data_IF_230074766148
#
_entry.id   IF_230074766148
#
_cell.length_a   1.000
_cell.length_b   1.000
_cell.length_c   1.000
_cell.angle_alpha   90.00
_cell.angle_beta   90.00
_cell.angle_gamma   90.00
#
_symmetry.space_group_name_H-M   'P 1'
#
loop_
_entity.id
_entity.type
_entity.pdbx_description
1 polymer ?
#
# COMPACT_ATOMS: atom_id res chain seq x y z
N UNK A 1 -38.28 -3.12 -6.95
CA UNK A 1 -36.51 -3.10 -6.97
C UNK A 1 -36.02 -3.59 -5.90
N UNK A 2 -35.65 -4.72 -6.35
CA UNK A 2 -34.57 -6.08 -4.90
C UNK A 2 -33.28 -5.24 -5.10
N UNK A 3 -33.16 -4.10 -4.26
CA UNK A 3 -31.74 -3.44 -3.37
C UNK A 3 -31.39 -5.09 -2.61
N UNK A 4 -30.87 -5.79 -3.62
CA UNK A 4 -29.53 -6.85 -3.04
C UNK A 4 -28.76 -5.88 -2.26
N UNK A 5 -29.11 -5.86 -0.86
CA UNK A 5 -27.95 -4.95 0.19
C UNK A 5 -27.18 -6.51 0.35
N UNK A 6 -26.41 -6.25 -0.44
CA UNK A 6 -24.85 -7.76 -0.07
C UNK A 6 -24.27 -7.25 0.97
N UNK A 7 -25.07 -8.13 1.82
CA UNK A 7 -24.68 -8.56 3.51
C UNK A 7 -23.18 -9.21 2.73
N UNK A 8 -22.53 -8.11 3.89
CA UNK A 8 -21.06 -8.33 4.46
C UNK A 8 -20.00 -9.04 3.94
N UNK A 9 -19.03 -8.54 3.23
CA UNK A 9 -18.03 -8.52 2.87
C UNK A 9 -17.28 -8.11 4.35
N UNK A 10 -17.10 -9.35 4.59
CA UNK A 10 -16.38 -10.01 6.13
C UNK A 10 -15.65 -10.85 6.19
N UNK A 11 -15.67 -11.56 4.73
CA UNK A 11 -14.36 -12.64 4.75
C UNK A 11 -13.10 -12.32 4.14
N UNK A 12 -12.28 -11.68 5.28
CA UNK A 12 -10.56 -11.48 5.34
C UNK A 12 -10.40 -12.50 4.23
N UNK A 13 -9.66 -12.56 3.26
CA UNK A 13 -8.73 -13.39 2.55
C UNK A 13 -7.30 -12.66 2.30
N UNK A 14 -6.71 -14.32 2.11
CA UNK A 14 -5.24 -13.54 1.86
C UNK A 14 -5.05 -13.01 0.68
N UNK A 15 -4.15 -11.65 0.30
CA UNK A 15 -3.70 -10.64 -0.54
C UNK A 15 -1.81 -10.61 -0.23
N UNK A 16 -1.73 -10.80 -1.66
CA UNK A 16 0.09 -10.55 -1.47
C UNK A 16 -0.06 -9.16 -1.95
N UNK A 17 0.87 -8.66 -0.98
CA UNK A 17 1.71 -6.86 -1.24
C UNK A 17 2.73 -7.15 -2.11
N UNK A 18 3.08 -6.62 -3.71
CA UNK A 18 4.52 -6.22 -3.83
C UNK A 18 4.90 -4.74 -3.93
N UNK A 19 5.67 -4.50 -2.35
CA UNK A 19 5.95 -3.40 -2.15
C UNK A 19 6.51 -2.63 -3.22
N UNK A 20 7.74 -3.12 -3.87
CA UNK A 20 8.64 -2.48 -5.23
C UNK A 20 7.66 -2.32 -6.64
N UNK A 21 6.82 -2.80 -6.03
CA UNK A 21 6.07 -2.41 -7.66
C UNK A 21 4.34 -1.41 -7.03
N UNK A 22 4.66 -1.63 -5.62
CA UNK A 22 2.67 -0.62 -5.17
C UNK A 22 2.05 -1.68 -5.82
N UNK A 23 1.93 -3.13 -5.59
CA UNK A 23 0.55 -3.53 -6.16
C UNK A 23 0.25 -4.35 -5.46
N UNK A 24 -1.12 -4.82 -5.46
CA UNK A 24 -1.48 -5.96 -4.48
C UNK A 24 -2.11 -6.90 -4.87
N UNK A 25 -2.32 -8.04 -4.84
CA UNK A 25 -2.43 -9.53 -5.71
C UNK A 25 -3.44 -10.76 -4.71
N UNK A 26 -3.94 -11.01 -5.57
CA UNK A 26 -4.85 -11.95 -4.89
C UNK A 26 -4.02 -13.38 -4.59
N UNK A 27 -3.40 -13.48 -6.40
CA UNK A 27 -2.70 -14.24 -6.73
C UNK A 27 -1.11 -14.43 -6.42
N UNK A 28 -0.40 -15.39 -5.51
CA UNK A 28 0.71 -15.22 -4.99
C UNK A 28 1.42 -15.91 -6.42
N UNK A 29 0.83 -16.84 -7.78
CA UNK A 29 1.29 -17.55 -9.00
C UNK A 29 0.93 -16.05 -9.65
N UNK A 30 0.43 -14.97 -10.21
CA UNK A 30 0.44 -14.30 -10.50
C UNK A 30 1.51 -13.23 -10.74
N UNK A 31 2.30 -12.98 -9.59
CA UNK A 31 3.66 -11.88 -9.85
C UNK A 31 3.92 -12.37 -8.27
N UNK A 32 5.94 -11.70 -8.14
CA UNK A 32 6.46 -11.86 -7.43
C UNK A 32 5.92 -10.72 -6.14
N UNK A 33 5.41 -11.30 -4.59
CA UNK A 33 5.02 -10.41 -3.82
C UNK A 33 6.21 -10.56 -2.97
N UNK A 34 6.06 -9.45 -2.24
CA UNK A 34 7.42 -9.68 -0.79
C UNK A 34 6.65 -9.99 0.66
N UNK A 35 5.30 -9.25 0.70
CA UNK A 35 4.41 -9.22 2.13
C UNK A 35 3.23 -10.13 1.72
N UNK A 36 2.48 -10.54 2.86
CA UNK A 36 1.41 -10.74 2.88
C UNK A 36 0.64 -10.35 3.92
N UNK A 37 -0.72 -9.77 3.34
CA UNK A 37 -2.18 -9.12 4.11
C UNK A 37 -3.26 -10.42 4.63
N UNK A 38 -3.75 -10.21 5.32
CA UNK A 38 -5.45 -10.65 5.73
C UNK A 38 -6.20 -9.95 5.75
N UNK A 39 -6.83 -9.09 4.70
CA UNK A 39 -8.09 -7.84 4.14
C UNK A 39 -8.99 -8.69 3.85
N UNK A 40 -10.34 -7.61 4.18
CA UNK A 40 -11.27 -7.67 3.71
C UNK A 40 -11.48 -6.72 2.13
N UNK A 41 -12.34 -6.85 1.48
CA UNK A 41 -12.45 -6.00 0.34
C UNK A 41 -12.30 -4.39 0.58
N UNK A 42 -13.31 -4.55 1.59
CA UNK A 42 -13.34 -2.39 2.23
C UNK A 42 -11.62 -2.22 2.41
N UNK A 43 -11.10 -3.42 3.09
CA UNK A 43 -9.85 -2.54 3.70
C UNK A 43 -8.53 -2.86 2.10
N UNK A 44 -8.50 -3.83 1.77
CA UNK A 44 -8.06 -3.77 0.19
C UNK A 44 -8.25 -2.80 -0.11
N UNK A 45 -9.54 -2.42 -1.07
CA UNK A 45 -9.76 -0.95 -1.76
C UNK A 45 -9.07 0.09 -1.05
N UNK A 46 -9.31 0.41 0.35
CA UNK A 46 -8.48 1.33 1.14
C UNK A 46 -7.10 1.19 0.78
N UNK A 47 -6.57 0.11 1.08
CA UNK A 47 -5.01 0.21 1.18
C UNK A 47 -4.56 0.52 -0.71
N UNK A 48 -5.42 -0.11 -2.03
CA UNK A 48 -5.07 -0.04 -3.00
C UNK A 48 -5.13 1.76 -3.00
N UNK A 49 -6.09 2.45 -3.19
CA UNK A 49 -6.31 4.08 -2.52
C UNK A 49 -5.14 4.40 -2.24
N UNK A 50 -4.89 4.50 -1.50
CA UNK A 50 -3.19 4.90 -0.66
C UNK A 50 -1.65 4.24 -1.65
N UNK A 51 -1.95 3.23 -2.14
CA UNK A 51 -1.25 3.10 -3.36
C UNK A 51 -1.47 4.10 -4.21
N UNK A 52 -2.29 4.12 -5.01
CA UNK A 52 -2.52 5.00 -5.98
C UNK A 52 -2.14 6.56 -5.53
N UNK A 53 -2.64 7.19 -4.50
CA UNK A 53 -2.58 8.47 -4.22
C UNK A 53 -0.57 8.54 -3.56
N UNK A 54 -0.08 7.23 -3.38
CA UNK A 54 1.45 7.76 -3.67
C UNK A 54 2.13 7.45 -4.75
N UNK A 55 1.53 6.74 -5.74
CA UNK A 55 1.97 6.54 -6.80
C UNK A 55 1.73 8.27 -7.30
N UNK A 56 0.41 8.91 -7.35
CA UNK A 56 0.40 10.02 -7.98
C UNK A 56 1.30 11.39 -7.43
N UNK A 57 1.65 11.05 -6.40
CA UNK A 57 2.42 12.19 -5.36
C UNK A 57 4.11 12.07 -5.91
N UNK A 58 4.59 10.41 -6.27
CA UNK A 58 5.78 10.05 -7.27
C UNK A 58 5.79 10.67 -7.97
N UNK A 59 4.64 10.28 -9.19
CA UNK A 59 5.34 10.98 -10.16
C UNK A 59 5.15 12.33 -10.46
N UNK A 60 4.25 13.27 -9.97
CA UNK A 60 4.20 14.86 -9.68
C UNK A 60 5.65 14.85 -9.22
N UNK A 61 6.27 14.39 -8.03
CA UNK A 61 7.30 15.12 -7.52
C UNK A 61 8.52 14.52 -8.97
N UNK A 62 8.45 13.83 -8.96
CA UNK A 62 9.31 12.53 -10.77
C UNK A 62 9.33 13.67 -11.81
N UNK A 63 7.72 14.22 -11.91
CA UNK A 63 8.35 15.07 -13.41
C UNK A 63 8.67 16.37 -12.64
N UNK A 64 8.44 16.89 -11.86
CA UNK A 64 9.16 18.01 -11.38
C UNK A 64 11.15 18.07 -10.93
N UNK A 65 11.24 16.91 -10.74
CA UNK A 65 12.49 16.16 -10.87
C UNK A 65 13.29 16.88 -12.05
N UNK A 66 12.43 17.13 -13.41
CA UNK A 66 13.44 16.99 -14.68
C UNK A 66 14.37 18.25 -14.90
N UNK A 67 14.68 18.87 -13.82
CA UNK A 67 15.42 20.10 -13.77
C UNK A 67 16.24 20.76 -12.07
N UNK A 68 16.89 19.82 -12.22
CA UNK A 68 18.26 20.63 -10.60
C UNK A 68 17.59 19.89 -9.62
N UNK A 69 18.90 19.11 -8.79
CA UNK A 69 18.61 18.47 -7.35
C UNK A 69 18.23 19.53 -6.11
N UNK A 70 17.30 19.26 -5.11
CA UNK A 70 16.96 19.62 -4.10
C UNK A 70 16.64 18.71 -3.28
N UNK A 71 17.37 17.72 -2.49
CA UNK A 71 16.96 17.96 -0.97
C UNK A 71 16.32 18.86 -0.36
N UNK A 72 14.88 18.35 -0.97
CA UNK A 72 13.64 19.89 -0.18
C UNK A 72 12.91 18.68 0.92
N UNK A 73 13.40 19.42 2.26
CA UNK A 73 12.07 19.51 2.92
C UNK A 73 10.99 19.91 2.48
N UNK A 74 10.44 19.55 1.83
CA UNK A 74 9.51 20.52 1.19
C UNK A 74 7.78 20.03 1.69
N UNK A 75 6.88 20.54 2.32
CA UNK A 75 5.44 19.82 2.37
C UNK A 75 4.73 18.60 1.22
N UNK A 76 5.65 18.51 0.10
CA UNK A 76 5.37 17.87 -0.92
C UNK A 76 5.74 16.49 -0.15
N UNK A 77 7.02 16.11 -0.02
CA UNK A 77 7.72 15.20 0.49
C UNK A 77 7.42 14.57 1.84
N UNK A 78 6.56 15.64 2.99
CA UNK A 78 5.89 15.51 4.15
C UNK A 78 4.74 14.59 3.74
N UNK A 79 3.97 14.76 2.82
CA UNK A 79 2.54 13.97 2.20
C UNK A 79 3.13 12.64 1.64
N UNK A 80 3.83 12.55 0.81
CA UNK A 80 4.24 11.46 0.55
C UNK A 80 4.78 10.27 1.78
N UNK A 81 6.10 10.70 2.48
CA UNK A 81 6.66 10.10 3.94
C UNK A 81 4.66 9.95 4.30
N UNK A 82 4.38 10.52 5.00
CA UNK A 82 2.55 10.15 5.55
C UNK A 82 1.92 9.23 4.48
N UNK A 83 1.45 9.17 3.53
CA UNK A 83 1.10 8.17 3.09
C UNK A 83 2.07 6.78 2.80
N UNK A 84 3.60 6.76 2.11
CA UNK A 84 4.05 5.99 2.66
C UNK A 84 3.97 4.99 4.45
N UNK A 85 3.87 5.85 5.43
CA UNK A 85 3.77 5.53 6.74
C UNK A 85 2.47 4.16 6.83
N UNK A 86 1.58 5.37 6.18
CA UNK A 86 0.15 5.01 6.23
C UNK A 86 0.03 3.73 5.88
N UNK A 87 0.69 3.07 5.00
CA UNK A 87 1.10 2.24 4.01
C UNK A 87 1.21 1.02 4.66
N UNK A 88 2.41 1.40 4.82
CA UNK A 88 3.30 0.24 6.15
C UNK A 88 2.15 -0.12 7.46
N UNK A 89 1.79 1.38 7.61
CA UNK A 89 1.18 0.64 9.42
C UNK A 89 0.02 0.11 8.71
N UNK A 90 -0.82 -0.28 7.98
CA UNK A 90 -2.34 -0.99 7.47
C UNK A 90 -1.31 -2.06 7.08
N UNK A 91 -0.79 -2.15 6.40
CA UNK A 91 -0.03 -3.65 5.69
C UNK A 91 0.74 -4.16 7.13
N UNK A 92 1.05 -3.70 7.79
CA UNK A 92 1.47 -3.99 9.55
C UNK A 92 0.58 -4.87 10.13
N UNK A 93 -0.78 -3.96 10.12
CA UNK A 93 -2.15 -4.44 10.32
C UNK A 93 -3.14 -5.39 10.54
N UNK A 94 -2.99 -5.05 8.78
CA UNK A 94 -3.38 -6.40 8.20
C UNK A 94 -2.70 -7.31 7.65
N UNK A 95 -1.04 -7.32 8.28
CA UNK A 95 0.00 -8.05 7.81
C UNK A 95 -0.43 -9.34 8.61
N UNK A 96 0.12 -10.84 8.06
CA UNK A 96 0.77 -12.31 8.86
C UNK A 96 1.73 -11.80 9.72
N UNK A 97 2.15 -12.64 10.95
CA UNK A 97 3.48 -12.62 11.42
C UNK A 97 4.49 -12.46 10.83
N UNK A 98 4.72 -13.25 9.30
CA UNK A 98 5.85 -13.02 8.63
C UNK A 98 5.80 -11.60 8.24
N UNK A 99 4.93 -10.77 7.49
CA UNK A 99 5.08 -9.38 6.90
C UNK A 99 5.62 -8.86 8.01
N UNK A 100 4.98 -8.58 9.17
CA UNK A 100 5.20 -8.19 10.54
C UNK A 100 7.14 -7.38 10.44
N UNK A 101 7.81 -9.46 10.24
CA UNK A 101 8.76 -10.00 10.80
C UNK A 101 9.63 -9.47 9.60
N UNK A 102 9.25 -9.00 8.22
CA UNK A 102 9.80 -8.73 6.83
C UNK A 102 10.33 -7.06 7.26
N UNK A 103 8.75 -6.50 7.05
CA UNK A 103 9.21 -5.02 7.72
C UNK A 103 10.14 -4.78 9.06
N UNK A 104 9.93 -5.64 10.08
CA UNK A 104 11.04 -5.04 11.32
C UNK A 104 12.56 -5.71 10.44
N UNK A 105 12.47 -6.40 9.95
CA UNK A 105 14.11 -6.71 9.26
C UNK A 105 14.67 -5.77 7.86
N UNK A 106 13.43 -4.95 7.63
CA UNK A 106 13.83 -3.98 6.55
C UNK A 106 14.02 -2.60 7.40
N UNK A 107 14.10 -2.77 8.90
CA UNK A 107 14.17 -1.31 9.08
C UNK A 107 13.35 0.11 8.48
N UNK A 108 12.73 -0.31 8.19
CA UNK A 108 11.45 0.73 7.50
C UNK A 108 10.87 1.62 8.55
N UNK A 109 10.87 1.33 10.11
CA UNK A 109 9.91 1.67 10.82
C UNK A 109 10.81 2.21 12.40
#
# INVERSE_FOLDING_TARGET
MNDNIQAYDSEKKTYYVSVGAGQVLEDKEAAAFELSIYANEAELDKLKELFEETQDADEDEAFHFSGLPTVSDSPENDTYDALISDIYRMIYELGTDETKRHIETMDIL
#
